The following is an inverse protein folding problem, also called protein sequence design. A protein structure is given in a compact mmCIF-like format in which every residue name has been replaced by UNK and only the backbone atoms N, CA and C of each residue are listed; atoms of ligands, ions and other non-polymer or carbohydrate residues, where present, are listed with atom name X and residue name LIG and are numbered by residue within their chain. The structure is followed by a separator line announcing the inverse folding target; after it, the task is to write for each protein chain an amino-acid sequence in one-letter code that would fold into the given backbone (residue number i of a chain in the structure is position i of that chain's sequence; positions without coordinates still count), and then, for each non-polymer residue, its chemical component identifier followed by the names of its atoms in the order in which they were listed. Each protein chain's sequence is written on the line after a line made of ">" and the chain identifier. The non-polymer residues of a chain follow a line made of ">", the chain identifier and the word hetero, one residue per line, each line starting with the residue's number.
data_IF_990231876147
#
_entry.id   IF_990231876147
#
_cell.length_a   1.000
_cell.length_b   1.000
_cell.length_c   1.000
_cell.angle_alpha   90.00
_cell.angle_beta   90.00
_cell.angle_gamma   90.00
#
_symmetry.space_group_name_H-M   'P 1'
#
loop_
_entity.id
_entity.type
_entity.pdbx_description
1 polymer ?
#
# COMPACT_ATOMS: atom_id res chain seq x y z
N UNK A 1 1.59 -0.79 39.65
CA UNK A 1 2.48 -1.34 38.44
C UNK A 1 2.24 -0.43 37.24
N UNK A 2 3.74 -0.61 36.68
CA UNK A 2 3.88 0.15 35.57
C UNK A 2 3.08 -0.57 34.03
N UNK A 3 2.38 0.37 33.18
CA UNK A 3 1.29 -0.40 32.56
C UNK A 3 2.22 -1.18 31.73
N UNK A 4 2.08 -2.56 30.96
CA UNK A 4 2.46 -3.01 29.57
C UNK A 4 2.23 -2.41 28.54
N UNK A 5 2.79 -1.82 28.28
CA UNK A 5 2.99 -1.14 26.74
C UNK A 5 2.59 -2.66 25.57
N UNK A 6 0.96 -2.83 25.32
CA UNK A 6 0.37 -3.94 24.13
C UNK A 6 0.75 -4.05 23.18
N UNK A 7 -0.04 -4.59 22.18
CA UNK A 7 0.70 -4.46 20.83
C UNK A 7 0.17 -3.16 19.71
N UNK A 8 1.22 -3.00 19.79
CA UNK A 8 1.77 -1.70 18.83
C UNK A 8 2.46 -1.72 17.52
N UNK A 9 2.29 -0.22 16.67
CA UNK A 9 3.11 -0.07 15.84
C UNK A 9 3.59 1.14 15.85
N UNK A 10 4.68 1.70 16.16
CA UNK A 10 5.60 3.37 16.28
C UNK A 10 5.98 3.52 14.90
N UNK A 11 5.62 4.56 14.08
CA UNK A 11 6.33 5.45 12.80
C UNK A 11 6.93 6.62 13.00
N UNK A 12 8.07 6.75 13.17
CA UNK A 12 9.01 7.61 13.23
C UNK A 12 9.71 8.17 12.39
N UNK A 13 9.77 9.63 12.08
CA UNK A 13 10.04 10.16 11.14
C UNK A 13 10.45 9.34 9.77
N UNK A 14 9.21 8.87 9.33
CA UNK A 14 9.29 8.40 8.30
C UNK A 14 8.85 9.24 6.68
N UNK A 15 8.45 10.58 6.63
CA UNK A 15 8.26 11.21 6.06
C UNK A 15 9.52 12.20 5.43
N UNK A 16 10.54 12.07 5.59
CA UNK A 16 11.72 12.70 5.14
C UNK A 16 12.58 11.38 4.56
N UNK A 17 12.13 10.36 4.42
CA UNK A 17 13.31 9.52 3.51
C UNK A 17 14.33 8.75 3.96
N UNK A 18 14.94 9.48 4.67
CA UNK A 18 16.08 9.40 5.25
C UNK A 18 15.98 9.51 6.68
N UNK A 19 16.54 7.88 7.60
CA UNK A 19 16.14 7.61 8.88
C UNK A 19 15.23 8.00 9.61
N UNK A 20 13.87 7.28 8.61
CA UNK A 20 12.69 6.95 9.47
C UNK A 20 13.03 5.45 10.29
N UNK A 21 12.06 5.30 11.19
CA UNK A 21 12.37 3.97 12.02
C UNK A 21 10.84 3.31 12.58
N UNK A 22 10.45 2.09 11.87
CA UNK A 22 9.08 1.43 12.55
C UNK A 22 9.52 0.24 13.53
N UNK A 23 8.57 0.54 14.52
CA UNK A 23 8.69 -0.13 15.66
C UNK A 23 7.45 -1.36 15.89
N UNK A 24 7.91 -2.33 15.77
CA UNK A 24 6.43 -3.06 15.93
C UNK A 24 6.71 -3.89 17.07
N UNK A 25 5.44 -3.95 18.35
CA UNK A 25 5.85 -4.65 19.13
C UNK A 25 4.16 -5.80 19.54
N UNK A 26 4.70 -6.61 19.64
CA UNK A 26 3.72 -7.94 20.50
C UNK A 26 2.34 -8.03 19.61
N UNK A 27 3.23 -8.06 18.18
CA UNK A 27 2.13 -8.39 16.95
C UNK A 27 1.59 -9.89 16.48
N UNK A 28 1.00 -10.37 16.70
CA UNK A 28 0.46 -11.45 16.44
C UNK A 28 -1.20 -12.02 15.81
N UNK A 29 -1.48 -12.89 14.79
CA UNK A 29 -1.88 -13.33 13.90
C UNK A 29 -2.40 -12.76 12.63
N UNK A 30 -3.21 -13.26 11.96
CA UNK A 30 -3.38 -12.53 10.15
C UNK A 30 -3.46 -11.39 9.91
N UNK A 31 -4.76 -11.01 10.84
CA UNK A 31 -4.80 -9.23 10.51
C UNK A 31 -4.14 -8.26 10.84
N UNK A 32 -3.61 -8.29 12.13
CA UNK A 32 -2.47 -7.65 12.30
C UNK A 32 -1.04 -7.66 11.94
N UNK A 33 -1.02 -8.58 11.04
CA UNK A 33 0.20 -8.84 10.35
C UNK A 33 0.26 -7.96 9.10
N UNK A 34 -1.24 -8.20 8.42
CA UNK A 34 -1.66 -7.57 7.39
C UNK A 34 -1.58 -6.29 7.63
N UNK A 35 -1.30 -5.64 8.81
CA UNK A 35 -1.71 -4.37 8.77
C UNK A 35 0.04 -3.72 8.92
N UNK A 36 0.74 -4.80 9.77
CA UNK A 36 2.66 -4.42 9.42
C UNK A 36 2.49 -4.05 8.18
N UNK A 37 2.08 -5.58 7.22
CA UNK A 37 2.87 -5.27 6.08
C UNK A 37 2.28 -4.16 5.03
N UNK A 38 1.45 -3.70 5.44
CA UNK A 38 0.64 -2.49 4.30
C UNK A 38 1.62 -1.40 5.07
N UNK A 39 1.66 -1.16 6.23
CA UNK A 39 2.47 0.00 6.85
C UNK A 39 3.96 0.45 6.09
N UNK A 40 4.24 -0.94 6.38
CA UNK A 40 6.02 -1.08 6.06
C UNK A 40 6.05 -0.56 4.33
N UNK A 41 4.90 -0.71 3.50
CA UNK A 41 5.09 -0.70 2.17
C UNK A 41 4.59 0.58 1.71
N UNK A 42 4.16 1.72 2.83
CA UNK A 42 3.64 2.98 2.32
C UNK A 42 4.41 3.45 2.24
N UNK A 43 4.47 4.62 1.40
CA UNK A 43 5.61 5.57 1.09
C UNK A 43 4.59 7.17 1.21
N UNK A 44 5.38 8.06 2.41
CA UNK A 44 4.87 9.28 2.45
C UNK A 44 4.97 10.38 1.64
N UNK A 45 6.48 10.60 1.10
CA UNK A 45 7.06 11.32 0.05
C UNK A 45 6.01 11.30 -1.03
N UNK A 46 5.33 12.84 -1.35
CA UNK A 46 5.12 12.80 -2.62
C UNK A 46 5.34 12.14 -3.72
N UNK A 47 4.27 11.76 -4.66
CA UNK A 47 5.02 10.89 -5.67
C UNK A 47 3.49 11.14 -7.38
N UNK A 48 3.92 10.94 -8.28
CA UNK A 48 2.37 11.61 -9.33
C UNK A 48 2.19 9.87 -9.49
N UNK A 49 1.59 9.10 -9.34
CA UNK A 49 0.91 7.84 -9.43
C UNK A 49 0.04 8.04 -10.93
N UNK A 50 0.32 7.76 -12.23
CA UNK A 50 -0.66 8.09 -13.32
C UNK A 50 -1.10 6.50 -13.72
N UNK A 51 -2.54 6.57 -13.83
CA UNK A 51 -3.49 5.67 -14.14
C UNK A 51 -4.00 5.57 -15.51
N UNK A 52 -3.61 5.38 -16.19
CA UNK A 52 -4.06 5.70 -17.85
C UNK A 52 -4.99 4.18 -18.15
N UNK A 53 -6.13 3.74 -18.70
CA UNK A 53 -6.27 2.78 -19.57
C UNK A 53 -5.80 2.61 -20.71
N UNK A 54 -5.71 1.50 -21.29
CA UNK A 54 -5.44 1.05 -22.49
C UNK A 54 -5.72 1.75 -23.60
N UNK A 55 -5.19 1.91 -24.71
CA UNK A 55 -5.99 2.75 -25.87
C UNK A 55 -7.31 2.23 -26.63
N UNK A 56 -7.57 2.94 -26.78
CA UNK A 56 -9.40 2.31 -27.56
C UNK A 56 -9.00 1.26 -28.39
N UNK A 57 -9.41 0.35 -28.29
CA UNK A 57 -9.32 -1.10 -29.26
C UNK A 57 -10.94 -0.82 -29.44
N UNK A 58 -10.46 -2.17 -30.59
CA UNK A 58 -11.94 -2.58 -31.56
C UNK A 58 -13.14 -3.28 -30.77
N UNK A 59 -12.66 -3.87 -29.64
CA UNK A 59 -13.88 -4.18 -28.59
C UNK A 59 -14.34 -2.58 -28.08
N UNK A 60 -13.77 -2.14 -28.10
CA UNK A 60 -14.28 -1.11 -27.10
C UNK A 60 -15.24 0.22 -28.22
N UNK A 61 -14.89 0.30 -29.30
CA UNK A 61 -15.82 0.08 -30.64
C UNK A 61 -17.00 0.05 -30.79
N UNK A 62 -16.92 -1.50 -30.44
CA UNK A 62 -17.82 -2.51 -31.08
C UNK A 62 -19.02 -2.70 -29.40
N UNK A 63 -18.69 -2.02 -28.72
CA UNK A 63 -18.99 -2.05 -27.21
C UNK A 63 -19.29 -3.62 -26.63
N UNK A 64 -17.67 -4.39 -27.28
CA UNK A 64 -17.80 -5.75 -26.21
C UNK A 64 -16.86 -5.42 -25.06
N UNK A 65 -17.07 -6.21 -24.08
CA UNK A 65 -16.47 -6.56 -23.06
C UNK A 65 -15.13 -7.65 -23.15
N UNK A 66 -14.21 -7.30 -22.51
CA UNK A 66 -13.32 -8.69 -22.45
C UNK A 66 -12.47 -9.49 -23.51
N UNK A 67 -11.46 -9.89 -23.95
CA UNK A 67 -11.25 -10.54 -24.85
C UNK A 67 -9.64 -9.65 -24.95
N UNK A 68 -8.77 -10.41 -25.67
CA UNK A 68 -7.02 -9.70 -25.83
C UNK A 68 -6.89 -9.13 -27.40
N UNK A 69 -7.84 -7.99 -27.80
CA UNK A 69 -8.25 -7.44 -28.66
C UNK A 69 -6.59 -6.42 -28.77
N UNK A 70 -6.16 -6.59 -30.38
CA UNK A 70 -5.64 -5.21 -30.67
C UNK A 70 -6.11 -3.91 -30.21
N UNK A 71 -5.40 -3.11 -30.11
CA UNK A 71 -5.40 -1.32 -30.04
C UNK A 71 -6.74 -1.71 -31.33
#
# INVERSE_FOLDING_TARGET
>A
EPVQEGSYIKMIDMVKGEGGQLQVNNISGYLPGRIVFFLVNSHLAPRPILLTRHGESLHNVRGRVGGDTVL
#
